data_IF_256357029447
#
_entry.id   IF_256357029447
#
_cell.length_a   1.000
_cell.length_b   1.000
_cell.length_c   1.000
_cell.angle_alpha   90.00
_cell.angle_beta   90.00
_cell.angle_gamma   90.00
#
_symmetry.space_group_name_H-M   'P 1'
#
loop_
_entity.id
_entity.type
_entity.pdbx_description
1 polymer ?
#
# COMPACT_ATOMS: atom_id res chain seq x y z
N UNK A 1 -47.58 -1.36 -64.62
CA UNK A 1 -47.88 -2.66 -64.11
C UNK A 1 -47.48 -3.80 -64.93
N UNK A 2 -46.22 -4.66 -64.46
CA UNK A 2 -45.53 -5.31 -65.15
C UNK A 2 -45.05 -6.50 -64.36
N UNK A 3 -45.69 -7.76 -64.41
CA UNK A 3 -45.21 -8.82 -63.23
C UNK A 3 -44.66 -10.30 -64.24
N UNK A 4 -43.13 -10.21 -63.35
CA UNK A 4 -42.78 -11.91 -63.87
C UNK A 4 -41.76 -12.21 -62.80
N UNK A 5 -42.39 -13.29 -62.13
CA UNK A 5 -41.80 -14.29 -61.10
C UNK A 5 -40.43 -15.18 -62.01
N UNK A 6 -39.50 -15.11 -61.22
CA UNK A 6 -38.99 -16.26 -61.80
C UNK A 6 -38.46 -17.45 -60.64
N UNK A 7 -38.57 -18.36 -60.11
CA UNK A 7 -38.27 -19.68 -59.01
C UNK A 7 -37.03 -20.07 -59.65
N UNK A 8 -36.41 -21.25 -58.95
CA UNK A 8 -36.11 -21.73 -58.67
C UNK A 8 -33.94 -21.95 -58.28
N UNK A 9 -33.29 -22.26 -57.56
CA UNK A 9 -33.02 -23.36 -56.54
C UNK A 9 -31.44 -23.44 -56.50
N UNK A 10 -31.09 -23.88 -55.08
CA UNK A 10 -30.24 -24.86 -54.91
C UNK A 10 -28.30 -24.95 -55.55
N UNK A 11 -27.53 -24.61 -55.30
CA UNK A 11 -26.55 -25.21 -55.12
C UNK A 11 -25.63 -25.05 -53.52
N UNK A 12 -25.47 -26.60 -53.24
CA UNK A 12 -24.68 -26.82 -51.92
C UNK A 12 -23.26 -26.54 -52.36
N UNK A 13 -22.19 -25.73 -51.78
CA UNK A 13 -20.80 -25.65 -51.51
C UNK A 13 -20.42 -25.35 -50.97
N UNK A 14 -20.30 -26.63 -49.55
CA UNK A 14 -19.06 -26.38 -48.82
C UNK A 14 -18.00 -26.58 -48.58
N UNK A 15 -17.47 -25.65 -48.17
CA UNK A 15 -15.89 -25.32 -48.01
C UNK A 15 -15.36 -25.17 -46.80
N UNK A 16 -14.95 -25.80 -46.13
CA UNK A 16 -14.57 -26.18 -44.62
C UNK A 16 -13.09 -25.64 -44.84
N UNK A 17 -13.26 -23.91 -44.79
CA UNK A 17 -12.04 -23.26 -44.55
C UNK A 17 -11.52 -23.03 -43.10
N UNK A 18 -10.26 -23.73 -42.93
CA UNK A 18 -9.06 -24.13 -41.91
C UNK A 18 -9.69 -23.39 -40.95
N UNK A 19 -9.82 -23.89 -39.56
CA UNK A 19 -9.72 -23.31 -38.10
C UNK A 19 -8.04 -23.57 -38.33
N UNK A 20 -7.30 -21.85 -38.11
CA UNK A 20 -6.27 -21.65 -37.80
C UNK A 20 -6.31 -21.66 -36.48
N UNK A 21 -5.35 -22.33 -35.89
CA UNK A 21 -5.20 -22.52 -34.43
C UNK A 21 -4.48 -21.31 -34.38
N UNK A 22 -5.31 -20.14 -34.15
CA UNK A 22 -4.33 -19.36 -32.85
C UNK A 22 -3.61 -19.65 -31.85
N UNK A 23 -2.46 -19.69 -32.15
CA UNK A 23 -1.76 -19.72 -30.90
C UNK A 23 -2.10 -18.84 -29.64
N UNK A 24 -2.80 -19.21 -28.72
CA UNK A 24 -3.11 -18.51 -27.48
C UNK A 24 -1.63 -18.00 -27.15
N UNK A 25 -1.23 -16.83 -27.39
CA UNK A 25 0.00 -16.38 -26.85
C UNK A 25 -0.65 -16.07 -25.51
N UNK A 26 0.78 -16.82 -24.78
CA UNK A 26 -0.19 -16.98 -22.93
C UNK A 26 -0.19 -15.52 -22.49
N UNK A 27 -1.64 -15.43 -21.98
CA UNK A 27 -1.79 -13.89 -21.69
C UNK A 27 -0.81 -13.30 -20.57
N UNK A 28 -0.09 -12.07 -21.33
CA UNK A 28 0.65 -11.82 -20.44
C UNK A 28 -0.21 -11.26 -18.97
N UNK A 29 0.30 -12.01 -17.86
CA UNK A 29 -0.62 -11.34 -16.96
C UNK A 29 -0.28 -10.09 -16.49
N UNK A 30 -1.29 -9.56 -16.48
CA UNK A 30 -1.01 -8.01 -16.80
C UNK A 30 -0.47 -7.88 -15.34
N UNK A 31 0.76 -7.65 -14.93
CA UNK A 31 1.08 -7.02 -13.33
C UNK A 31 0.26 -6.62 -12.91
N UNK A 32 -0.82 -7.07 -11.90
CA UNK A 32 -1.94 -6.82 -11.36
C UNK A 32 -1.04 -5.40 -10.22
N UNK A 33 -1.94 -4.03 -11.05
CA UNK A 33 -0.94 -2.85 -10.35
C UNK A 33 -1.48 -3.03 -8.71
N UNK A 34 -0.16 -2.87 -8.02
CA UNK A 34 0.07 -2.98 -7.04
C UNK A 34 -0.68 -1.51 -6.29
N UNK A 35 -2.26 -1.53 -6.24
CA UNK A 35 -2.98 -0.65 -5.52
C UNK A 35 -3.09 -0.36 -3.95
N UNK A 36 -2.23 -1.12 -3.07
CA UNK A 36 -1.59 -0.96 -1.55
C UNK A 36 -1.41 0.31 -1.55
N UNK A 37 -1.77 0.90 -0.49
CA UNK A 37 -1.44 2.10 0.26
C UNK A 37 -1.63 3.25 -0.47
N UNK A 38 -2.63 2.63 -1.55
CA UNK A 38 -3.25 4.45 -2.33
C UNK A 38 -3.93 4.85 -1.76
N UNK A 39 -5.01 4.65 -0.94
CA UNK A 39 -5.56 5.37 0.02
C UNK A 39 -5.36 5.59 1.42
N UNK A 40 -5.72 6.74 2.34
CA UNK A 40 -5.53 7.12 3.25
C UNK A 40 -6.14 5.46 4.42
N UNK A 41 -7.62 5.04 3.70
CA UNK A 41 -8.19 4.26 4.33
C UNK A 41 -7.06 2.54 4.66
N UNK A 42 -6.36 2.89 3.69
CA UNK A 42 -5.52 1.37 3.94
C UNK A 42 -4.32 1.59 5.02
N UNK A 43 -4.14 2.88 5.44
CA UNK A 43 -3.40 3.22 6.70
C UNK A 43 -4.34 2.98 7.80
N UNK A 44 -5.32 3.96 7.94
CA UNK A 44 -6.06 3.85 9.22
C UNK A 44 -7.26 3.19 9.28
N UNK A 45 -7.78 2.15 8.44
CA UNK A 45 -8.97 1.21 8.49
C UNK A 45 -9.80 2.40 8.20
N UNK A 46 -11.00 1.71 8.34
CA UNK A 46 -12.34 2.50 7.82
C UNK A 46 -13.23 2.29 9.21
N UNK A 47 -13.11 1.30 10.50
CA UNK A 47 -13.47 1.01 11.58
C UNK A 47 -12.79 1.72 12.72
N UNK A 48 -13.16 1.47 13.79
CA UNK A 48 -12.71 2.13 15.49
C UNK A 48 -13.14 0.93 16.16
N UNK A 49 -12.35 0.63 17.12
CA UNK A 49 -10.56 1.60 17.48
C UNK A 49 -9.89 1.00 16.28
N UNK A 50 -8.91 2.33 15.94
CA UNK A 50 -7.64 1.83 14.87
C UNK A 50 -6.84 1.29 15.74
N UNK A 51 -6.45 -0.19 15.19
CA UNK A 51 -5.22 -0.96 15.44
C UNK A 51 -3.70 -0.03 15.20
N UNK A 52 -2.87 0.16 16.09
CA UNK A 52 -2.15 0.59 16.48
C UNK A 52 -0.64 0.01 15.07
N UNK A 53 0.19 0.54 14.47
CA UNK A 53 1.59 0.36 13.89
C UNK A 53 2.61 -0.10 15.24
N UNK A 54 2.77 -1.20 15.51
CA UNK A 54 4.17 -1.20 16.48
C UNK A 54 5.29 -1.39 15.77
N UNK A 55 6.60 -1.31 15.88
CA UNK A 55 7.81 -1.49 16.09
C UNK A 55 9.28 -0.77 16.56
N UNK A 56 9.88 -0.69 15.70
CA UNK A 56 11.38 0.00 16.62
C UNK A 56 11.80 0.88 15.28
N UNK A 57 12.40 1.90 15.75
CA UNK A 57 13.46 2.69 14.97
C UNK A 57 14.73 2.17 15.48
N UNK A 58 15.84 2.24 14.59
CA UNK A 58 17.34 2.30 14.62
C UNK A 58 17.75 2.83 14.11
N UNK A 59 18.92 3.61 14.61
CA UNK A 59 19.76 4.71 14.39
C UNK A 59 21.23 4.39 14.64
N UNK A 60 22.14 4.37 13.39
CA UNK A 60 23.10 4.08 14.00
C UNK A 60 24.89 5.25 13.38
N UNK A 61 24.70 5.92 14.55
CA UNK A 61 26.21 6.82 14.71
C UNK A 61 27.23 6.52 15.36
N UNK A 62 28.71 6.56 14.54
CA UNK A 62 30.01 6.09 14.63
C UNK A 62 30.31 5.05 15.41
N UNK A 63 29.42 3.82 14.40
CA UNK A 63 29.22 2.07 14.65
C UNK A 63 28.58 2.26 16.19
N UNK A 64 27.68 2.76 16.73
CA UNK A 64 26.88 2.65 18.10
C UNK A 64 25.25 2.53 17.05
N UNK A 65 24.82 1.27 17.23
CA UNK A 65 23.40 1.14 17.27
C UNK A 65 22.45 1.55 18.08
N UNK A 66 21.35 2.69 18.19
CA UNK A 66 20.56 3.08 19.11
C UNK A 66 19.60 2.18 18.76
N UNK A 67 18.54 1.40 19.49
CA UNK A 67 16.77 1.14 18.88
C UNK A 67 15.98 1.85 20.20
N UNK A 68 14.65 2.15 19.56
CA UNK A 68 13.47 2.92 19.76
C UNK A 68 12.28 2.45 19.53
N UNK A 69 11.58 1.76 20.33
CA UNK A 69 10.35 1.33 19.92
C UNK A 69 9.28 2.05 19.77
N UNK A 70 9.12 2.05 18.47
CA UNK A 70 7.97 3.31 18.10
C UNK A 70 6.24 2.81 17.53
N UNK A 71 5.11 3.31 18.22
CA UNK A 71 4.11 3.03 17.49
C UNK A 71 3.36 4.23 17.63
N UNK A 72 2.13 3.92 16.16
CA UNK A 72 1.60 4.93 15.23
C UNK A 72 0.50 4.54 15.41
N UNK A 73 -0.45 5.67 15.66
CA UNK A 73 -2.02 5.05 15.89
C UNK A 73 -2.41 6.11 15.03
N UNK A 74 -3.31 5.80 14.41
CA UNK A 74 -4.31 6.79 13.71
C UNK A 74 -5.34 7.27 14.64
N UNK A 75 -5.51 8.68 14.86
CA UNK A 75 -6.61 9.24 15.77
C UNK A 75 -7.59 8.67 15.14
N UNK A 76 -8.37 8.62 13.60
CA UNK A 76 -9.86 8.26 13.52
C UNK A 76 -9.87 7.74 12.23
N UNK A 77 -10.58 6.74 12.02
CA UNK A 77 -10.86 5.87 10.98
C UNK A 77 -10.88 6.68 9.34
N UNK A 78 -10.00 6.19 8.57
CA UNK A 78 -10.50 7.26 7.40
C UNK A 78 -9.50 8.57 7.45
N UNK A 79 -9.15 8.64 8.63
CA UNK A 79 -8.09 10.20 9.00
C UNK A 79 -6.69 10.06 8.20
N UNK A 80 -5.92 11.27 7.86
CA UNK A 80 -4.71 11.66 8.37
C UNK A 80 -4.00 11.81 9.54
N UNK A 81 -4.53 11.88 10.67
CA UNK A 81 -3.74 12.37 11.69
C UNK A 81 -3.21 10.95 12.03
N UNK A 82 -2.25 11.42 12.96
CA UNK A 82 -1.86 9.93 13.40
C UNK A 82 -1.15 10.92 14.80
N UNK A 83 -0.79 9.78 15.73
CA UNK A 83 -0.66 10.16 16.98
C UNK A 83 1.07 9.12 17.01
N UNK A 84 2.32 9.55 17.11
CA UNK A 84 3.75 9.04 16.85
C UNK A 84 4.00 9.02 18.45
N UNK A 85 4.25 7.78 18.58
CA UNK A 85 5.14 7.81 20.26
C UNK A 85 6.15 6.93 20.29
N UNK A 86 7.17 7.49 20.27
CA UNK A 86 8.88 6.84 20.78
C UNK A 86 9.02 6.49 22.24
N UNK A 87 9.57 5.35 22.62
CA UNK A 87 10.06 5.07 23.92
C UNK A 87 11.62 5.64 23.52
N UNK A 88 12.20 6.33 24.54
CA UNK A 88 13.63 6.36 24.57
C UNK A 88 14.12 4.83 25.44
N UNK A 89 15.67 4.83 25.72
CA UNK A 89 16.16 4.18 25.78
C UNK A 89 16.12 4.05 27.62
N UNK A 90 15.85 5.29 27.75
CA UNK A 90 15.64 5.84 29.48
C UNK A 90 14.48 5.33 30.09
N UNK A 91 13.34 5.01 29.19
CA UNK A 91 12.09 4.77 29.10
C UNK A 91 11.12 5.50 29.48
N UNK A 92 11.59 6.74 28.76
CA UNK A 92 10.87 8.39 28.57
C UNK A 92 9.60 8.07 26.88
N UNK A 93 8.92 8.27 27.51
CA UNK A 93 8.11 8.63 26.10
C UNK A 93 7.96 9.86 25.62
N UNK A 94 8.60 10.02 24.16
CA UNK A 94 8.52 11.28 23.43
C UNK A 94 7.69 10.61 22.16
N UNK A 95 6.45 12.27 22.16
CA UNK A 95 5.53 11.65 21.59
C UNK A 95 4.98 13.17 20.21
N UNK A 96 4.25 12.70 19.28
CA UNK A 96 3.90 14.01 18.60
C UNK A 96 2.35 13.86 17.91
N UNK A 97 1.43 14.54 17.59
CA UNK A 97 0.46 14.54 16.55
C UNK A 97 0.51 15.33 14.97
N UNK A 98 0.30 14.55 14.24
CA UNK A 98 1.24 14.57 12.85
C UNK A 98 0.08 14.29 11.57
N UNK A 99 -0.39 15.09 10.97
CA UNK A 99 -0.93 14.47 9.58
C UNK A 99 -0.58 14.27 8.83
N UNK A 100 -0.42 12.71 7.73
CA UNK A 100 0.52 12.22 7.04
C UNK A 100 -0.16 12.88 5.55
N UNK A 101 1.15 12.75 4.94
CA UNK A 101 0.90 13.34 3.19
C UNK A 101 1.34 11.76 2.83
N UNK A 102 0.26 11.38 1.87
CA UNK A 102 -0.01 10.22 0.81
C UNK A 102 0.43 10.18 -1.03
N UNK A 103 1.76 9.98 -1.29
CA UNK A 103 1.94 9.88 -2.58
C UNK A 103 1.81 8.44 -2.98
N UNK A 104 1.22 8.48 -4.31
CA UNK A 104 0.66 7.39 -4.87
C UNK A 104 1.52 7.60 -6.58
N UNK A 105 2.46 6.54 -6.60
CA UNK A 105 3.10 6.42 -8.03
C UNK A 105 2.22 5.58 -8.92
N UNK A 106 2.56 5.73 -10.39
CA UNK A 106 1.84 5.51 -11.47
C UNK A 106 1.69 3.97 -11.50
N UNK A 107 2.05 3.02 -10.24
CA UNK A 107 1.72 1.43 -10.40
C UNK A 107 0.45 1.71 -9.31
N UNK A 108 0.30 2.37 -8.50
CA UNK A 108 -0.85 3.05 -7.49
C UNK A 108 -0.27 2.50 -6.03
N UNK A 109 1.24 2.26 -5.89
CA UNK A 109 1.53 1.95 -4.81
C UNK A 109 1.64 3.10 -4.06
N UNK A 110 1.26 3.19 -2.45
CA UNK A 110 1.48 3.96 -2.03
C UNK A 110 2.78 4.11 -1.51
N UNK A 111 3.17 5.62 -0.79
CA UNK A 111 3.99 5.82 0.71
C UNK A 111 3.64 7.14 1.36
N UNK A 112 4.07 7.00 2.27
CA UNK A 112 3.61 7.97 3.48
C UNK A 112 4.54 9.32 3.98
N UNK A 113 4.22 10.75 4.43
CA UNK A 113 5.29 10.87 5.10
C UNK A 113 4.37 11.57 6.30
N UNK A 114 5.35 11.69 7.31
CA UNK A 114 4.82 11.86 8.56
C UNK A 114 5.57 12.63 9.41
N UNK A 115 5.09 13.60 10.65
CA UNK A 115 6.36 13.99 11.62
C UNK A 115 6.35 13.03 12.65
N UNK A 116 7.45 12.92 13.27
CA UNK A 116 8.32 12.20 13.94
C UNK A 116 8.46 13.24 15.53
N UNK A 117 8.49 13.02 16.35
CA UNK A 117 8.48 13.82 17.64
C UNK A 117 9.80 14.72 17.53
N UNK A 118 10.72 14.74 17.24
CA UNK A 118 12.13 15.65 16.79
C UNK A 118 12.17 15.60 15.06
N UNK A 119 11.48 15.70 14.36
CA UNK A 119 11.79 15.82 12.64
C UNK A 119 10.48 15.00 11.87
N UNK A 120 11.12 14.07 11.12
CA UNK A 120 9.79 13.88 10.32
C UNK A 120 10.43 11.88 9.92
N UNK A 121 9.46 11.59 9.35
CA UNK A 121 9.24 9.79 8.95
C UNK A 121 8.77 9.95 7.61
N UNK A 122 9.32 9.37 6.68
CA UNK A 122 8.90 8.79 5.33
C UNK A 122 9.03 7.04 4.82
N UNK A 123 8.08 6.78 4.08
CA UNK A 123 7.85 5.39 4.12
C UNK A 123 8.90 4.79 2.81
N UNK A 124 10.03 4.33 2.78
CA UNK A 124 10.85 3.39 1.76
C UNK A 124 9.85 2.33 0.71
N UNK A 125 8.75 1.59 1.99
CA UNK A 125 7.98 0.65 1.25
C UNK A 125 6.57 0.13 2.62
N UNK A 126 5.81 0.17 1.78
CA UNK A 126 4.67 -0.55 2.32
C UNK A 126 4.38 -1.91 1.79
N UNK A 127 3.86 -2.96 3.14
CA UNK A 127 3.66 -4.28 2.55
C UNK A 127 2.08 -4.24 2.87
N UNK A 128 1.21 -5.10 2.53
CA UNK A 128 -0.46 -5.21 2.65
C UNK A 128 -0.44 -6.54 2.59
N UNK A 129 -2.00 -6.84 3.21
CA UNK A 129 -2.16 -7.85 3.19
C UNK A 129 -3.70 -7.69 2.40
N UNK A 130 -4.21 -8.85 2.02
CA UNK A 130 -5.39 -8.84 1.13
C UNK A 130 -6.72 -9.68 1.73
N UNK A 131 -7.41 -8.56 2.41
CA UNK A 131 -8.72 -9.76 3.27
C UNK A 131 -9.92 -9.28 2.58
N UNK A 132 -10.16 -10.45 1.62
CA UNK A 132 -11.17 -10.86 0.91
C UNK A 132 -11.41 -11.52 -0.09
N UNK A 133 -12.03 -12.78 0.33
CA UNK A 133 -12.28 -13.60 -1.37
C UNK A 133 -13.56 -13.00 -2.19
N UNK A 134 -13.94 -11.65 -1.83
CA UNK A 134 -14.80 -11.17 -1.90
C UNK A 134 -14.96 -9.90 -2.38
N UNK A 135 -13.74 -9.08 -2.36
CA UNK A 135 -13.20 -7.45 -1.91
C UNK A 135 -12.35 -7.25 -2.34
N UNK A 136 -11.31 -7.11 -2.86
CA UNK A 136 -9.61 -6.71 -2.17
C UNK A 136 -9.53 -5.44 -1.71
N UNK A 137 -9.68 -5.46 -0.66
CA UNK A 137 -9.54 -4.41 0.75
C UNK A 137 -8.23 -4.62 1.60
N UNK A 138 -6.89 -4.43 0.22
CA UNK A 138 -5.65 -3.92 0.50
C UNK A 138 -5.79 -3.56 2.06
N UNK A 139 -5.20 -3.69 3.17
CA UNK A 139 -4.60 -2.80 4.76
C UNK A 139 -3.50 -3.16 4.38
N UNK A 140 -2.46 -2.02 4.50
CA UNK A 140 -1.18 -1.90 4.59
C UNK A 140 -0.99 -1.98 6.08
N UNK A 141 -0.04 -3.80 6.17
CA UNK A 141 0.01 -4.52 7.67
C UNK A 141 1.89 -3.61 7.92
N UNK A 142 2.50 -3.51 7.19
CA UNK A 142 3.78 -2.82 7.72
C UNK A 142 4.38 -1.86 6.57
N UNK A 143 5.12 -1.05 7.78
CA UNK A 143 5.43 0.25 7.23
C UNK A 143 6.85 0.12 7.39
N UNK A 144 7.99 0.36 5.82
CA UNK A 144 9.17 0.40 6.08
C UNK A 144 10.08 2.01 5.73
N UNK A 145 10.57 2.20 6.50
CA UNK A 145 11.39 3.82 6.33
C UNK A 145 12.68 4.32 7.08
N UNK A 146 12.73 5.72 7.26
CA UNK A 146 13.47 6.40 7.86
C UNK A 146 12.87 7.24 8.08
N UNK A 147 13.34 7.46 9.69
CA UNK A 147 12.62 8.49 10.98
C UNK A 147 13.92 9.32 11.25
N UNK A 148 13.87 10.49 12.14
CA UNK A 148 14.44 11.13 12.71
C UNK A 148 14.78 10.69 14.18
N UNK A 149 16.30 10.60 14.42
CA UNK A 149 16.46 10.41 15.72
C UNK A 149 15.48 10.94 16.79
N UNK A 150 14.71 10.15 17.72
CA UNK A 150 13.60 11.01 18.64
C UNK A 150 14.60 11.85 19.86
N UNK A 151 15.95 11.67 19.91
CA UNK A 151 16.58 12.31 21.18
C UNK A 151 16.88 14.14 20.46
N UNK A 152 16.53 15.00 20.98
CA UNK A 152 16.26 16.28 21.10
C UNK A 152 17.66 16.87 20.56
N UNK A 153 17.89 17.52 19.66
CA UNK A 153 19.18 17.95 19.31
C UNK A 153 19.71 17.22 18.32
N UNK A 154 19.53 16.06 17.94
CA UNK A 154 19.99 14.81 17.03
C UNK A 154 19.20 15.33 15.83
N UNK A 155 19.78 15.40 14.32
CA UNK A 155 19.74 14.43 13.13
C UNK A 155 19.62 13.85 12.66
N UNK A 156 20.36 12.76 13.71
CA UNK A 156 20.57 11.71 12.62
C UNK A 156 19.28 10.80 12.09
N UNK A 157 19.34 9.90 10.75
CA UNK A 157 18.18 9.32 10.46
C UNK A 157 18.24 7.63 10.36
N UNK A 158 17.59 6.96 11.02
CA UNK A 158 17.24 5.80 11.16
C UNK A 158 16.32 5.03 10.60
N UNK A 159 16.37 3.51 10.20
CA UNK A 159 15.57 2.49 9.65
C UNK A 159 14.60 2.27 10.66
N UNK A 160 13.36 2.53 10.01
CA UNK A 160 12.30 2.22 11.36
C UNK A 160 11.37 1.05 10.28
N UNK A 161 11.12 0.25 10.96
CA UNK A 161 10.04 -1.06 10.88
C UNK A 161 8.97 -1.15 11.53
N UNK A 162 7.70 -0.30 11.46
CA UNK A 162 6.26 -0.93 12.46
C UNK A 162 5.22 -1.75 11.56
N UNK A 163 4.63 -2.41 12.07
CA UNK A 163 3.94 -3.21 11.58
C UNK A 163 2.71 -3.55 12.50
N UNK A 164 1.31 -3.76 11.74
CA UNK A 164 0.05 -4.21 12.75
C UNK A 164 -0.19 -5.87 12.42
N UNK A 165 -1.42 -6.36 12.89
CA UNK A 165 -1.70 -7.37 12.45
C UNK A 165 -2.67 -7.48 11.22
N UNK A 166 -2.96 -8.21 10.38
CA UNK A 166 -3.87 -8.67 9.24
C UNK A 166 -4.95 -8.46 10.00
N UNK A 167 -6.11 -7.87 8.96
CA UNK A 167 -7.62 -8.23 9.29
C UNK A 167 -8.36 -9.53 9.52
#
# INVERSE_FOLDING_TARGET
MTYRARTLMAAVATALALTSLGTAAPAAALATPNTCGGAISDYTGTTTPPVPFKGELSVTVDAVTSKYAVTVTSQAPNSNILQVNVTLPSGQDVSTTSSFTLDVDNLGKGSIRFGSPTGVAYSKGVLCESTSLLGSRTRVTKITGKMTDPTPGVNNLGDFTISRPAL
#
